data_IF_947468005874
#
_entry.id   IF_947468005874
#
_cell.length_a   1.000
_cell.length_b   1.000
_cell.length_c   1.000
_cell.angle_alpha   90.00
_cell.angle_beta   90.00
_cell.angle_gamma   90.00
#
_symmetry.space_group_name_H-M   'P 1'
#
loop_
_entity.id
_entity.type
_entity.pdbx_description
1 polymer ?
#
# COMPACT_ATOMS: atom_id res chain seq x y z
N UNK A 1 -8.52 5.54 -4.22
CA UNK A 1 -7.47 6.32 -3.79
C UNK A 1 -7.33 7.82 -5.00
N UNK A 2 -6.81 7.14 -6.19
CA UNK A 2 -6.87 7.87 -7.22
C UNK A 2 -7.75 9.13 -7.17
N UNK A 3 -9.45 9.06 -6.74
CA UNK A 3 -10.37 9.63 -7.43
C UNK A 3 -10.31 10.59 -6.44
N UNK A 4 -10.24 10.83 -5.46
CA UNK A 4 -10.15 11.49 -4.49
C UNK A 4 -9.08 12.47 -4.33
N UNK A 5 -7.43 12.09 -4.54
CA UNK A 5 -6.51 12.72 -4.85
C UNK A 5 -6.53 14.01 -6.03
N UNK A 6 -7.32 13.57 -6.95
CA UNK A 6 -7.59 14.59 -8.33
C UNK A 6 -7.81 16.14 -8.45
N UNK A 7 -8.97 15.83 -7.25
CA UNK A 7 -9.82 17.25 -6.88
C UNK A 7 -8.78 18.08 -5.83
N UNK A 8 -8.19 17.16 -4.91
CA UNK A 8 -6.98 18.45 -4.04
C UNK A 8 -5.86 18.87 -4.91
N UNK A 9 -5.26 17.99 -5.76
CA UNK A 9 -4.10 18.51 -6.11
C UNK A 9 -4.33 19.50 -7.52
N UNK A 10 -5.74 19.45 -8.43
CA UNK A 10 -6.06 20.67 -9.40
C UNK A 10 -6.08 21.51 -8.23
N UNK A 11 -7.27 21.72 -7.19
CA UNK A 11 -7.40 22.99 -6.29
C UNK A 11 -5.95 23.52 -6.05
N UNK A 12 -5.28 22.86 -5.23
CA UNK A 12 -3.92 23.25 -5.02
C UNK A 12 -3.15 23.68 -6.59
N UNK A 13 -3.02 23.37 -7.47
CA UNK A 13 -2.43 24.21 -8.70
C UNK A 13 -3.13 25.35 -8.68
N UNK A 14 -4.22 25.64 -8.65
CA UNK A 14 -5.01 26.99 -9.01
C UNK A 14 -5.23 27.58 -8.01
N UNK A 15 -4.40 27.30 -6.62
CA UNK A 15 -3.61 28.05 -5.45
C UNK A 15 -2.72 28.86 -6.06
N UNK A 16 -1.89 28.07 -6.76
CA UNK A 16 -0.50 28.85 -6.76
C UNK A 16 0.89 27.75 -6.25
N UNK A 17 0.11 26.56 -5.46
CA UNK A 17 1.01 25.92 -4.95
C UNK A 17 1.68 24.98 -6.22
N UNK A 18 3.36 24.71 -6.02
CA UNK A 18 4.27 23.72 -7.10
C UNK A 18 4.66 22.97 -6.31
N UNK A 19 4.79 22.79 -4.96
CA UNK A 19 5.17 22.02 -3.53
C UNK A 19 4.58 21.50 -2.68
N UNK A 20 4.32 20.04 -2.76
CA UNK A 20 3.62 19.40 -1.67
C UNK A 20 4.20 18.26 -0.80
N UNK A 21 4.60 18.85 0.40
CA UNK A 21 5.57 17.87 1.78
C UNK A 21 3.83 16.92 2.20
N UNK A 22 4.91 15.68 1.53
CA UNK A 22 4.16 14.45 2.15
C UNK A 22 5.17 13.79 3.08
N UNK A 23 4.38 12.75 3.87
CA UNK A 23 4.59 11.72 4.54
C UNK A 23 5.23 10.45 4.77
N UNK A 24 5.08 10.60 3.47
CA UNK A 24 5.90 8.77 2.72
C UNK A 24 6.83 9.00 3.18
N UNK A 25 7.24 7.69 3.73
CA UNK A 25 8.06 6.66 4.17
C UNK A 25 8.19 6.87 5.95
N UNK A 26 7.36 7.77 6.34
CA UNK A 26 7.32 7.73 7.89
C UNK A 26 6.80 6.49 8.71
N UNK A 27 5.76 5.91 8.42
CA UNK A 27 5.62 4.78 8.84
C UNK A 27 6.82 3.66 9.01
N UNK A 28 7.67 3.18 7.81
CA UNK A 28 8.56 2.59 7.51
C UNK A 28 9.69 2.93 8.17
N UNK A 29 10.32 4.28 8.44
CA UNK A 29 11.23 4.55 9.50
C UNK A 29 11.24 3.79 10.87
N UNK A 30 10.08 3.44 11.12
CA UNK A 30 9.73 2.88 12.16
C UNK A 30 9.75 1.21 12.06
N UNK A 31 9.48 0.34 11.39
CA UNK A 31 9.55 -1.18 11.18
C UNK A 31 10.71 -1.19 11.26
N UNK A 32 10.62 -2.41 11.75
CA UNK A 32 12.15 -3.53 12.48
C UNK A 32 12.84 -4.01 11.19
N UNK A 33 13.81 -3.96 11.61
CA UNK A 33 15.19 -4.69 10.36
C UNK A 33 14.39 -6.21 10.34
N UNK A 34 14.82 -6.82 9.40
CA UNK A 34 14.92 -8.30 9.62
C UNK A 34 15.87 -8.88 10.88
N UNK A 35 17.34 -8.67 11.16
CA UNK A 35 18.04 -8.72 12.18
C UNK A 35 17.02 -8.43 12.69
N UNK A 36 16.41 -7.68 13.68
CA UNK A 36 15.85 -7.12 15.01
C UNK A 36 14.69 -7.98 14.88
N UNK A 37 13.88 -8.70 13.67
CA UNK A 37 12.60 -9.66 14.00
C UNK A 37 13.36 -10.79 14.09
N UNK A 38 14.31 -11.33 13.76
CA UNK A 38 15.28 -12.75 13.55
C UNK A 38 15.44 -12.78 15.24
N UNK A 39 16.07 -11.47 15.80
CA UNK A 39 16.40 -11.79 17.27
C UNK A 39 15.12 -12.05 18.07
N UNK A 40 13.93 -11.45 17.96
CA UNK A 40 12.60 -11.98 18.51
C UNK A 40 11.73 -13.40 18.19
N UNK A 41 12.84 -14.27 17.57
CA UNK A 41 12.10 -15.31 16.94
C UNK A 41 10.90 -15.12 16.32
N UNK A 42 10.34 -14.07 15.99
CA UNK A 42 9.62 -13.76 14.46
C UNK A 42 10.08 -13.92 13.52
N UNK A 43 10.31 -15.32 12.77
CA UNK A 43 11.00 -15.32 11.75
C UNK A 43 9.89 -14.91 10.90
N UNK A 44 10.55 -14.30 9.22
CA UNK A 44 9.53 -13.58 8.32
C UNK A 44 8.91 -14.80 7.61
N UNK A 45 7.91 -15.00 8.18
CA UNK A 45 6.69 -15.81 7.56
C UNK A 45 6.39 -14.95 6.39
N UNK A 46 6.53 -15.52 5.37
CA UNK A 46 5.92 -14.67 3.99
C UNK A 46 4.37 -15.19 4.20
N UNK A 47 4.02 -14.16 3.97
CA UNK A 47 2.51 -13.67 3.93
C UNK A 47 2.06 -15.04 3.46
N UNK A 48 0.80 -15.36 3.65
CA UNK A 48 0.42 -16.38 3.35
C UNK A 48 0.01 -16.40 1.74
N UNK A 49 0.19 -17.21 0.76
CA UNK A 49 0.21 -17.16 -0.16
C UNK A 49 -1.41 -17.31 -0.69
N UNK A 50 -2.04 -15.91 -1.50
CA UNK A 50 -3.53 -16.45 -1.29
C UNK A 50 -3.94 -17.71 -2.23
N UNK A 51 -4.87 -18.24 -1.99
CA UNK A 51 -5.47 -19.39 -2.52
C UNK A 51 -5.91 -19.13 -4.26
N UNK A 52 -6.53 -17.89 -4.64
CA UNK A 52 -6.79 -17.62 -5.59
C UNK A 52 -5.55 -17.11 -6.77
N UNK A 53 -4.59 -17.10 -6.26
CA UNK A 53 -3.43 -17.23 -7.41
C UNK A 53 -3.16 -18.40 -8.48
N UNK A 54 -3.40 -17.91 -10.05
CA UNK A 54 -3.38 -18.76 -10.55
C UNK A 54 -1.89 -19.16 -10.75
N UNK A 55 -1.97 -20.44 -11.60
CA UNK A 55 -0.50 -20.91 -12.12
C UNK A 55 0.79 -20.19 -12.37
N UNK A 56 0.49 -19.30 -13.41
CA UNK A 56 1.64 -17.98 -13.93
C UNK A 56 1.68 -17.40 -12.87
N UNK A 57 1.12 -16.83 -12.14
CA UNK A 57 1.67 -16.38 -10.45
C UNK A 57 2.01 -16.75 -9.50
N UNK A 58 1.81 -18.59 -9.24
CA UNK A 58 2.51 -19.59 -8.45
C UNK A 58 3.55 -19.75 -8.41
N UNK A 59 3.94 -19.72 -9.93
CA UNK A 59 5.18 -20.41 -10.15
C UNK A 59 6.29 -19.24 -9.92
N UNK A 60 5.95 -17.97 -9.78
CA UNK A 60 6.74 -16.93 -9.51
C UNK A 60 6.80 -16.70 -8.01
N UNK A 61 6.04 -17.17 -7.18
CA UNK A 61 6.26 -16.62 -5.74
C UNK A 61 7.56 -16.61 -4.89
N UNK A 62 8.19 -17.83 -5.59
CA UNK A 62 9.80 -18.25 -4.66
C UNK A 62 10.76 -16.74 -4.95
N UNK A 63 10.65 -15.84 -6.57
CA UNK A 63 10.97 -14.85 -6.12
C UNK A 63 10.25 -13.78 -4.93
N UNK A 64 9.42 -13.93 -4.95
CA UNK A 64 9.09 -13.07 -3.43
C UNK A 64 9.75 -12.95 -2.44
N UNK A 65 10.38 -14.50 -1.84
CA UNK A 65 11.06 -15.00 -0.73
C UNK A 65 12.45 -14.36 -0.78
N UNK A 66 13.02 -14.27 -2.49
CA UNK A 66 14.33 -14.19 -2.67
C UNK A 66 14.75 -12.29 -2.36
N UNK A 67 13.95 -11.68 -2.41
CA UNK A 67 13.42 -9.87 -2.28
C UNK A 67 13.86 -9.90 -4.07
N UNK A 68 12.74 -9.20 -4.67
CA UNK A 68 13.19 -8.69 -5.95
C UNK A 68 13.70 -7.76 -6.19
N UNK A 69 14.41 -6.81 -4.61
CA UNK A 69 15.30 -5.91 -5.16
C UNK A 69 16.35 -5.66 -3.69
N UNK A 70 17.82 -5.50 -4.86
CA UNK A 70 18.88 -5.43 -3.44
C UNK A 70 18.59 -5.19 -2.08
N UNK A 71 19.00 -5.32 -1.28
CA UNK A 71 18.56 -4.73 0.11
C UNK A 71 18.81 -3.02 -0.34
N UNK A 72 17.66 -2.45 -0.35
CA UNK A 72 17.43 -0.85 -0.61
C UNK A 72 17.59 -0.13 0.52
N UNK A 73 18.05 1.14 0.99
CA UNK A 73 18.08 2.06 1.85
C UNK A 73 16.52 2.56 2.48
N UNK A 74 15.72 1.95 1.23
CA UNK A 74 14.20 2.47 1.32
C UNK A 74 13.30 1.19 1.05
N UNK A 75 12.36 0.85 2.38
CA UNK A 75 11.63 0.23 2.10
C UNK A 75 10.71 0.23 0.61
N UNK A 76 10.45 -1.47 0.61
CA UNK A 76 9.69 -1.18 -1.10
C UNK A 76 8.58 -0.65 -0.88
N UNK A 77 7.37 -0.44 0.41
CA UNK A 77 6.38 0.03 0.11
C UNK A 77 6.40 1.89 -0.06
N UNK A 78 7.60 2.32 0.73
CA UNK A 78 7.93 3.66 0.06
C UNK A 78 8.10 4.01 -1.09
N UNK A 79 9.12 3.16 -1.60
CA UNK A 79 8.96 3.15 -3.29
C UNK A 79 7.96 3.02 -4.09
N UNK A 80 7.03 1.73 -3.72
CA UNK A 80 6.09 1.80 -4.57
C UNK A 80 4.97 2.87 -4.32
N UNK A 81 5.21 3.88 -2.78
CA UNK A 81 4.26 4.82 -2.63
C UNK A 81 5.23 6.36 -3.59
N UNK A 82 6.53 6.45 -3.27
CA UNK A 82 6.96 7.48 -4.33
C UNK A 82 6.24 7.54 -6.10
N UNK A 83 6.78 6.20 -6.40
CA UNK A 83 6.43 5.80 -7.92
C UNK A 83 4.73 6.42 -8.00
N UNK A 84 4.00 5.86 -7.52
CA UNK A 84 2.52 5.52 -7.63
C UNK A 84 2.00 7.05 -7.15
N UNK A 85 2.52 7.64 -6.21
CA UNK A 85 1.80 9.43 -5.64
C UNK A 85 2.88 10.46 -6.38
N UNK A 86 3.85 10.34 -6.62
CA UNK A 86 4.21 11.48 -7.34
C UNK A 86 4.53 11.51 -8.72
N UNK A 87 4.24 10.59 -9.68
CA UNK A 87 4.05 10.36 -10.65
C UNK A 87 2.11 10.65 -11.15
N UNK A 88 1.14 10.93 -10.25
CA UNK A 88 -0.21 11.89 -10.39
C UNK A 88 0.21 12.82 -9.70
N UNK A 89 1.11 12.95 -8.77
CA UNK A 89 1.28 14.72 -8.31
C UNK A 89 2.04 15.92 -9.60
N UNK A 90 2.70 14.64 -9.96
CA UNK A 90 3.13 15.70 -11.14
C UNK A 90 2.85 15.87 -12.48
N UNK A 91 1.53 15.22 -12.38
CA UNK A 91 0.54 15.26 -13.86
C UNK A 91 -0.19 16.61 -13.40
N UNK A 92 -0.33 16.92 -12.10
CA UNK A 92 -0.87 17.98 -12.13
C UNK A 92 -0.38 18.97 -11.85
N UNK A 93 0.83 19.17 -12.36
CA UNK A 93 1.89 19.97 -12.03
C UNK A 93 2.54 20.21 -10.89
N UNK A 94 2.33 19.70 -9.71
CA UNK A 94 3.04 19.87 -8.11
C UNK A 94 4.28 18.70 -8.51
N UNK A 95 5.16 19.19 -7.65
CA UNK A 95 6.35 18.78 -6.83
C UNK A 95 5.89 18.18 -5.66
N UNK A 96 5.97 16.71 -5.55
CA UNK A 96 6.20 16.27 -4.30
C UNK A 96 7.28 15.84 -3.72
N UNK A 97 7.92 16.49 -2.23
CA UNK A 97 8.82 16.43 -1.55
C UNK A 97 8.88 15.57 -0.28
N UNK A 98 9.51 14.63 -0.21
CA UNK A 98 8.90 13.28 0.89
C UNK A 98 10.63 13.46 1.95
N UNK A 99 10.41 14.79 2.46
CA UNK A 99 11.28 14.55 3.62
C UNK A 99 12.28 13.05 4.27
N UNK A 100 10.99 12.22 4.69
CA UNK A 100 10.40 11.00 5.48
C UNK A 100 12.00 10.21 4.83
N UNK A 101 11.24 10.23 3.38
CA UNK A 101 12.51 9.30 2.43
C UNK A 101 13.87 9.83 2.53
N UNK A 102 14.31 10.79 2.41
CA UNK A 102 15.59 11.70 1.90
C UNK A 102 16.67 10.85 2.71
N UNK A 103 17.98 10.47 2.04
CA UNK A 103 18.47 9.38 1.87
C UNK A 103 19.64 10.05 3.66
N UNK A 104 19.56 11.31 4.26
CA UNK A 104 20.41 11.67 5.36
C UNK A 104 19.06 11.37 6.54
N UNK A 105 17.84 11.38 6.54
CA UNK A 105 16.89 10.93 7.15
C UNK A 105 17.25 8.90 7.33
N UNK A 106 17.03 8.86 6.38
CA UNK A 106 17.11 7.13 6.50
C UNK A 106 18.41 6.96 7.22
N UNK A 107 19.51 7.73 6.77
CA UNK A 107 20.59 6.78 7.44
C UNK A 107 20.43 6.72 8.83
N UNK A 108 19.85 8.36 9.58
CA UNK A 108 19.95 8.75 10.69
C UNK A 108 19.39 7.85 10.94
N UNK A 109 18.18 7.44 10.59
CA UNK A 109 17.41 6.36 11.45
C UNK A 109 17.51 4.90 11.84
N UNK A 110 18.38 4.84 10.20
CA UNK A 110 19.10 3.17 10.34
C UNK A 110 20.46 3.27 11.55
N UNK A 111 20.61 4.02 12.06
CA UNK A 111 21.81 4.34 12.54
C UNK A 111 21.25 3.91 14.35
N UNK A 112 19.86 4.18 14.63
CA UNK A 112 19.20 4.56 15.43
C UNK A 112 19.06 2.60 15.93
N UNK A 113 18.94 2.65 17.49
CA UNK A 113 18.40 1.52 18.08
C UNK A 113 16.66 1.34 17.81
N UNK A 114 16.59 0.20 17.88
CA UNK A 114 14.61 -0.07 17.94
C UNK A 114 14.24 0.65 18.43
N UNK A 115 14.45 0.67 20.21
CA UNK A 115 13.86 1.42 21.23
C UNK A 115 13.48 2.96 20.73
N UNK A 116 13.94 3.68 19.99
CA UNK A 116 13.85 4.88 19.39
C UNK A 116 13.00 4.89 17.93
N UNK A 117 12.89 3.97 17.76
CA UNK A 117 12.35 3.66 16.34
C UNK A 117 10.70 3.08 16.92
N UNK A 118 10.46 1.85 17.90
CA UNK A 118 9.44 1.31 17.78
C UNK A 118 8.60 2.52 18.35
N UNK A 119 6.96 2.47 17.99
CA UNK A 119 5.89 2.70 18.53
C UNK A 119 5.88 4.31 18.07
N UNK A 120 7.17 4.44 16.61
CA UNK A 120 7.08 5.89 16.30
C UNK A 120 7.67 6.73 17.36
N UNK A 121 8.55 6.18 18.54
CA UNK A 121 8.61 7.40 19.56
C UNK A 121 9.56 8.49 19.30
N UNK A 122 10.42 8.29 18.17
CA UNK A 122 11.15 9.82 18.03
C UNK A 122 10.67 10.55 17.35
N UNK A 123 9.56 10.41 16.25
CA UNK A 123 7.95 11.57 15.56
C UNK A 123 7.55 12.13 16.83
N UNK A 124 6.79 10.92 17.88
CA UNK A 124 5.99 11.44 19.11
C UNK A 124 6.71 12.05 19.85
N UNK A 125 8.00 12.11 20.43
CA UNK A 125 8.96 13.16 21.07
C UNK A 125 9.17 14.43 20.02
N UNK A 126 9.05 14.29 19.44
CA UNK A 126 9.66 15.28 18.16
C UNK A 126 8.30 16.49 17.66
N UNK A 127 7.04 15.77 18.30
CA UNK A 127 5.92 16.45 18.86
C UNK A 127 5.53 17.40 20.11
N UNK A 128 6.08 16.43 20.71
CA UNK A 128 5.75 16.81 22.24
C UNK A 128 6.78 17.50 22.38
N UNK A 129 7.69 17.94 22.28
CA UNK A 129 8.69 19.11 22.31
C UNK A 129 8.00 20.41 21.44
N UNK A 130 7.56 20.17 20.18
CA UNK A 130 6.85 20.89 19.26
C UNK A 130 5.46 21.70 20.01
N UNK A 131 5.14 20.91 21.14
CA UNK A 131 3.67 21.65 22.33
C UNK A 131 3.15 21.11 21.47
N UNK A 132 2.64 20.22 21.07
CA UNK A 132 1.34 19.23 20.14
C UNK A 132 1.06 18.56 21.57
N UNK A 133 -0.98 18.49 21.31
CA UNK A 133 -1.96 17.67 22.49
C UNK A 133 -1.41 16.49 22.53
N UNK A 134 -1.25 16.11 24.01
CA UNK A 134 -1.41 14.42 24.00
C UNK A 134 -1.98 13.75 23.06
N UNK A 135 -3.29 13.83 22.82
CA UNK A 135 -4.22 13.04 22.08
C UNK A 135 -3.57 13.16 20.38
N UNK A 136 -3.03 14.58 20.38
CA UNK A 136 -2.30 14.37 18.51
C UNK A 136 -1.00 13.24 18.58
N UNK A 137 -0.19 13.45 19.91
CA UNK A 137 1.12 12.73 19.70
C UNK A 137 1.20 11.29 19.69
N UNK A 138 -0.52 11.27 20.77
CA UNK A 138 -0.72 9.30 21.46
C UNK A 138 -2.40 9.51 21.08
N UNK A 139 -2.72 9.05 19.69
CA UNK A 139 -4.12 9.37 19.47
C UNK A 139 -4.99 8.11 20.49
N UNK A 140 -5.89 8.18 20.99
CA UNK A 140 -6.22 6.62 21.78
C UNK A 140 -6.59 5.75 21.33
N UNK A 141 -7.24 5.96 19.65
CA UNK A 141 -7.41 5.30 18.83
C UNK A 141 -6.58 5.63 17.43
N UNK A 142 -5.69 4.78 17.30
CA UNK A 142 -4.92 5.18 16.27
C UNK A 142 -5.75 4.74 14.79
N UNK A 143 -4.85 5.15 13.65
CA UNK A 143 -5.71 5.42 12.41
C UNK A 143 -5.63 4.08 11.95
N UNK A 144 -7.00 3.83 11.63
CA UNK A 144 -7.12 2.27 10.89
C UNK A 144 -8.57 2.37 9.83
N UNK A 145 -7.91 2.60 8.89
CA UNK A 145 -9.04 2.10 7.69
C UNK A 145 -9.25 0.96 7.48
N UNK A 146 -9.17 -0.39 8.24
CA UNK A 146 -9.33 -1.85 8.00
C UNK A 146 -10.69 -1.30 7.92
N UNK A 147 -11.52 -0.97 8.75
CA UNK A 147 -12.60 -0.98 8.78
C UNK A 147 -13.81 -0.64 7.72
N UNK A 148 -13.17 0.53 7.05
CA UNK A 148 -13.94 1.59 5.68
C UNK A 148 -13.32 0.05 4.54
N UNK A 149 -12.19 -0.27 4.41
CA UNK A 149 -11.48 -0.81 3.17
C UNK A 149 -12.50 -2.31 3.31
N UNK A 150 -12.95 -2.92 4.41
CA UNK A 150 -13.62 -4.03 4.76
C UNK A 150 -15.20 -3.89 4.26
N UNK A 151 -15.81 -2.97 4.49
CA UNK A 151 -16.88 -2.05 4.32
C UNK A 151 -16.83 -2.14 3.15
N UNK A 152 -16.26 -1.37 2.58
CA UNK A 152 -16.15 -1.05 0.23
C UNK A 152 -15.87 -1.94 0.03
N UNK A 153 -15.18 -2.83 0.03
CA UNK A 153 -14.98 -4.33 -0.37
C UNK A 153 -16.12 -5.27 -0.15
N UNK A 154 -16.74 -5.14 1.13
CA UNK A 154 -18.20 -5.89 0.73
C UNK A 154 -19.07 -5.45 -0.21
N UNK A 155 -19.37 -4.12 0.04
CA UNK A 155 -20.41 -3.87 -0.65
C UNK A 155 -20.37 -3.04 -1.87
N UNK A 156 -19.12 -2.80 -2.60
CA UNK A 156 -18.80 -2.44 -3.82
C UNK A 156 -17.73 -3.71 -4.43
N UNK A 157 -16.66 -3.98 -3.99
CA UNK A 157 -15.48 -4.90 -4.54
C UNK A 157 -16.03 -5.92 -4.73
N UNK A 158 -16.90 -6.80 -3.55
CA UNK A 158 -17.37 -8.07 -4.40
C UNK A 158 -18.48 -8.35 -5.27
N UNK A 159 -18.94 -7.37 -4.98
CA UNK A 159 -20.52 -7.30 -6.38
C UNK A 159 -18.92 -6.88 -7.61
N UNK A 160 -18.96 -6.08 -7.66
CA UNK A 160 -17.74 -5.51 -8.62
C UNK A 160 -17.01 -7.44 -9.44
N UNK A 161 -16.59 -7.85 -8.48
CA UNK A 161 -15.49 -8.98 -8.67
C UNK A 161 -16.77 -10.36 -9.49
N UNK A 162 -17.85 -10.39 -9.05
CA UNK A 162 -18.54 -11.01 -9.00
C UNK A 162 -19.15 -11.09 -10.72
N UNK A 163 -19.55 -9.93 -10.80
CA UNK A 163 -19.94 -8.97 -12.34
C UNK A 163 -17.98 -9.60 -13.56
N UNK A 164 -17.19 -9.58 -12.90
CA UNK A 164 -16.00 -9.42 -14.01
C UNK A 164 -15.41 -11.03 -13.96
N UNK A 165 -16.22 -12.29 -13.04
CA UNK A 165 -15.76 -13.75 -12.65
C UNK A 165 -15.93 -13.96 -14.08
N UNK A 166 -16.47 -13.98 -14.84
CA UNK A 166 -17.03 -14.80 -16.33
C UNK A 166 -15.82 -14.66 -17.06
N UNK A 167 -15.37 -13.44 -17.34
CA UNK A 167 -14.36 -12.97 -18.51
C UNK A 167 -13.25 -11.80 -17.75
N UNK A 168 -12.72 -12.68 -16.32
CA UNK A 168 -11.67 -12.04 -15.82
C UNK A 168 -10.08 -12.01 -17.16
N UNK A 169 -9.83 -11.05 -16.92
CA UNK A 169 -8.06 -10.92 -17.89
C UNK A 169 -7.29 -11.04 -17.05
N UNK A 170 -7.35 -11.12 -15.70
CA UNK A 170 -6.08 -11.54 -15.38
C UNK A 170 -5.97 -13.65 -14.99
N UNK A 171 -7.18 -14.02 -15.15
CA UNK A 171 -8.06 -15.43 -15.69
C UNK A 171 -6.84 -15.71 -16.57
N UNK A 172 -7.24 -15.28 -17.74
CA UNK A 172 -7.12 -15.44 -19.11
C UNK A 172 -5.21 -15.20 -19.20
N UNK A 173 -5.15 -14.67 -18.51
CA UNK A 173 -2.91 -14.27 -17.86
C UNK A 173 -2.38 -15.28 -17.33
N UNK A 174 -3.47 -16.35 -16.78
CA UNK A 174 -3.09 -17.44 -16.07
C UNK A 174 -2.56 -16.37 -14.30
N UNK A 175 -2.92 -15.70 -14.16
CA UNK A 175 -2.39 -15.17 -12.49
C UNK A 175 -3.33 -15.42 -11.82
N UNK A 176 -4.87 -15.47 -12.19
CA UNK A 176 -5.76 -15.68 -11.01
C UNK A 176 -6.61 -16.99 -11.41
N UNK A 177 -6.89 -17.86 -10.39
CA UNK A 177 -7.63 -18.81 -10.44
C UNK A 177 -9.11 -18.18 -10.17
N UNK A 178 -9.84 -19.11 -11.07
CA UNK A 178 -11.35 -18.23 -11.01
C UNK A 178 -12.31 -18.22 -9.67
N UNK A 179 -12.36 -19.93 -9.62
CA UNK A 179 -13.07 -20.36 -8.59
C UNK A 179 -12.75 -20.60 -7.57
N UNK A 180 -11.71 -20.33 -6.81
CA UNK A 180 -10.58 -19.49 -6.16
C UNK A 180 -10.65 -18.30 -5.39
N UNK A 181 -10.74 -17.57 -6.61
CA UNK A 181 -11.78 -16.15 -6.14
C UNK A 181 -12.77 -16.18 -6.33
N UNK A 182 -14.19 -16.92 -6.80
CA UNK A 182 -15.27 -16.98 -6.79
C UNK A 182 -15.70 -17.44 -5.09
N UNK A 183 -15.02 -18.18 -4.43
CA UNK A 183 -14.77 -18.63 -3.33
C UNK A 183 -14.54 -17.65 -2.09
N UNK A 184 -13.66 -16.79 -2.59
CA UNK A 184 -12.97 -15.90 -1.87
C UNK A 184 -14.00 -14.90 -1.75
N UNK A 185 -14.53 -14.36 -2.63
CA UNK A 185 -15.88 -13.63 -2.92
C UNK A 185 -16.71 -13.91 -2.04
N UNK A 186 -17.33 -15.55 -2.14
CA UNK A 186 -18.46 -15.48 -0.98
C UNK A 186 -18.26 -15.85 0.15
N UNK A 187 -17.15 -15.81 0.71
CA UNK A 187 -16.49 -16.14 1.77
C UNK A 187 -16.38 -14.43 2.49
N UNK A 188 -16.44 -13.30 1.93
CA UNK A 188 -16.04 -12.12 2.37
C UNK A 188 -17.21 -11.29 2.36
N UNK A 189 -18.46 -11.74 1.22
CA UNK A 189 -20.11 -11.60 1.32
C UNK A 189 -20.60 -11.58 2.55
N UNK A 190 -20.11 -13.45 2.68
CA UNK A 190 -20.90 -13.93 3.77
C UNK A 190 -20.47 -13.38 5.48
N UNK A 191 -19.42 -12.92 5.68
CA UNK A 191 -18.86 -12.63 6.43
C UNK A 191 -18.56 -10.83 7.20
N UNK A 192 -18.22 -10.09 6.07
CA UNK A 192 -17.94 -8.95 5.61
C UNK A 192 -16.54 -8.76 6.02
N UNK A 193 -15.74 -9.79 6.41
CA UNK A 193 -14.42 -9.55 7.00
C UNK A 193 -13.10 -10.03 5.76
N UNK A 194 -12.48 -9.54 6.36
CA UNK A 194 -11.05 -9.99 5.16
C UNK A 194 -11.03 -9.83 3.89
N UNK A 195 -11.91 -8.58 3.01
CA UNK A 195 -12.01 -8.21 2.38
C UNK A 195 -10.38 -7.54 1.47
N UNK A 196 -9.49 -7.11 2.50
CA UNK A 196 -8.35 -6.48 1.57
C UNK A 196 -7.97 -7.70 0.56
N UNK A 197 -7.69 -9.21 0.84
CA UNK A 197 -6.91 -9.47 -0.04
C UNK A 197 -7.67 -9.62 -1.45
N UNK A 198 -8.96 -9.96 -1.49
CA UNK A 198 -9.40 -9.48 -2.29
C UNK A 198 -8.56 -7.90 -3.26
N UNK A 199 -8.58 -7.24 -2.96
CA UNK A 199 -8.43 -5.45 -3.70
C UNK A 199 -7.32 -5.81 -4.52
N UNK A 200 -6.69 -6.27 -4.55
CA UNK A 200 -5.16 -6.58 -5.61
C UNK A 200 -5.71 -6.95 -6.51
N UNK A 201 -6.06 -8.35 -6.53
CA UNK A 201 -7.20 -9.03 -7.64
C UNK A 201 -7.60 -8.24 -8.47
N UNK A 202 -8.70 -7.31 -7.56
CA UNK A 202 -9.65 -6.23 -8.37
C UNK A 202 -8.99 -5.01 -9.09
N UNK A 203 -7.96 -3.92 -8.22
CA UNK A 203 -6.91 -3.06 -8.78
C UNK A 203 -6.53 -3.11 -10.28
N UNK A 204 -6.00 -4.47 -10.19
CA UNK A 204 -5.24 -5.12 -10.60
C UNK A 204 -6.37 -5.74 -12.52
N UNK A 205 -7.35 -6.02 -12.22
CA UNK A 205 -8.14 -6.75 -13.43
C UNK A 205 -8.48 -5.25 -13.89
N UNK A 206 -9.32 -4.09 -12.96
CA UNK A 206 -9.80 -2.83 -13.47
C UNK A 206 -8.80 -2.05 -14.11
N UNK A 207 -7.40 -1.89 -13.89
CA UNK A 207 -6.40 -1.37 -14.85
C UNK A 207 -6.06 -1.85 -15.97
N UNK A 208 -5.86 -3.24 -15.57
CA UNK A 208 -5.59 -4.12 -17.04
C UNK A 208 -6.73 -3.61 -18.02
N UNK A 209 -7.85 -3.50 -17.85
CA UNK A 209 -9.00 -3.27 -18.64
C UNK A 209 -9.00 -2.38 -18.91
N UNK A 210 -8.49 -0.71 -18.39
CA UNK A 210 -8.49 0.36 -18.76
C UNK A 210 -7.09 0.19 -19.72
N UNK A 211 -6.35 -0.31 -19.42
CA UNK A 211 -4.86 -0.33 -20.18
C UNK A 211 -5.52 -0.77 -22.05
N UNK A 212 -6.26 -2.00 -21.74
CA UNK A 212 -7.07 -2.75 -23.15
C UNK A 212 -7.67 -1.87 -23.68
N UNK A 213 -8.45 -0.74 -22.97
CA UNK A 213 -9.46 0.08 -23.27
C UNK A 213 -9.10 1.10 -24.43
N UNK A 214 -7.71 1.60 -23.19
CA UNK A 214 -6.88 2.81 -24.18
C UNK A 214 -6.40 2.37 -25.23
N UNK A 215 -5.63 1.39 -25.48
CA UNK A 215 -5.21 0.90 -26.89
C UNK A 215 -6.00 0.57 -27.82
N UNK A 216 -7.30 0.15 -27.53
CA UNK A 216 -8.47 -0.35 -28.79
C UNK A 216 -9.10 1.45 -29.43
N UNK A 217 -8.58 2.07 -28.57
CA UNK A 217 -9.06 3.95 -28.80
C UNK A 217 -8.10 4.47 -29.52
N UNK A 218 -6.95 3.92 -30.05
CA UNK A 218 -5.89 4.33 -30.52
C UNK A 218 -5.69 3.80 -31.84
#
# INVERSE_FOLDING_TARGET
MRAVRRPAYSRLREQGVLWVLTGTGGDELCFQRPEERAAVGDGWKLHRVPDHLGPRARAHVEFLAEGLAPASALHASTLLALSTHSATAMRHGLWPISPLAAPPVLRFVQSLPHKWRRDKFLLRELLRQAGYPQDVVRPPVPENFREICDSAMHRHGVPLLERLLPDLLLAEAGLIAPESLAEACAAVAATGLDGRELYRPLALEVSLRSLVAARAAT
#
